data_IF_023185250576
#
_entry.id   IF_023185250576
#
_cell.length_a   1.000
_cell.length_b   1.000
_cell.length_c   1.000
_cell.angle_alpha   90.00
_cell.angle_beta   90.00
_cell.angle_gamma   90.00
#
_symmetry.space_group_name_H-M   'P 1'
#
loop_
_entity.id
_entity.type
_entity.pdbx_description
1 polymer ?
#
# COMPACT_ATOMS: atom_id res chain seq x y z
N UNK A 1 -20.17 -26.01 1.72
CA UNK A 1 -18.67 -25.28 1.93
C UNK A 1 -18.71 -24.81 3.03
N UNK A 2 -18.34 -24.86 4.32
CA UNK A 2 -18.03 -23.52 4.96
C UNK A 2 -17.15 -22.48 4.33
N UNK A 3 -17.17 -21.18 5.02
CA UNK A 3 -16.80 -20.18 4.25
C UNK A 3 -15.34 -19.64 4.95
N UNK A 4 -14.55 -19.25 4.70
CA UNK A 4 -13.33 -18.72 5.96
C UNK A 4 -13.39 -18.20 6.96
N UNK A 5 -14.59 -17.11 6.32
CA UNK A 5 -15.35 -16.23 7.36
C UNK A 5 -16.10 -16.74 8.66
N UNK A 6 -16.86 -17.78 8.07
CA UNK A 6 -17.63 -18.98 8.99
C UNK A 6 -16.29 -19.70 10.04
N UNK A 7 -15.39 -20.01 9.55
CA UNK A 7 -14.39 -20.81 10.47
C UNK A 7 -13.34 -19.55 11.01
N UNK A 8 -13.03 -18.42 11.08
CA UNK A 8 -12.61 -17.30 11.93
C UNK A 8 -13.67 -16.74 12.70
N UNK A 9 -15.36 -16.98 12.67
CA UNK A 9 -16.02 -16.82 13.40
C UNK A 9 -16.00 -18.01 14.62
N UNK A 10 -16.23 -18.99 14.27
CA UNK A 10 -16.37 -20.42 15.00
C UNK A 10 -15.20 -20.14 16.30
N UNK A 11 -13.52 -20.03 15.52
CA UNK A 11 -12.23 -19.52 16.28
C UNK A 11 -12.90 -18.75 17.33
N UNK A 12 -13.10 -17.85 17.10
CA UNK A 12 -13.81 -16.64 17.82
C UNK A 12 -14.90 -16.92 18.82
N UNK A 13 -15.83 -17.64 18.47
CA UNK A 13 -16.03 -17.74 19.91
C UNK A 13 -15.68 -19.06 20.51
N UNK A 14 -14.82 -19.66 20.25
CA UNK A 14 -13.84 -20.45 20.97
C UNK A 14 -12.91 -19.87 22.36
N UNK A 15 -12.36 -18.78 21.39
CA UNK A 15 -11.27 -18.39 22.29
C UNK A 15 -11.93 -17.44 23.40
N UNK A 16 -13.15 -16.75 23.10
CA UNK A 16 -13.92 -16.38 23.94
C UNK A 16 -14.23 -17.36 25.51
N UNK A 17 -14.62 -18.38 24.90
CA UNK A 17 -15.56 -19.59 25.63
C UNK A 17 -14.06 -20.03 26.45
N UNK A 18 -13.02 -20.28 25.93
CA UNK A 18 -12.19 -20.48 26.81
C UNK A 18 -10.91 -19.72 27.91
N UNK A 19 -11.23 -18.07 27.31
CA UNK A 19 -10.97 -17.01 28.24
C UNK A 19 -11.91 -17.00 29.47
N UNK A 20 -13.56 -17.33 29.25
CA UNK A 20 -14.53 -17.17 30.08
C UNK A 20 -13.83 -18.65 31.31
N UNK A 21 -13.74 -19.26 31.28
CA UNK A 21 -13.08 -21.00 31.46
C UNK A 21 -12.05 -20.18 32.69
N UNK A 22 -10.60 -19.61 31.68
CA UNK A 22 -9.62 -18.81 32.53
C UNK A 22 -10.34 -18.08 33.68
N UNK A 23 -10.91 -16.95 33.54
CA UNK A 23 -11.65 -15.81 34.16
C UNK A 23 -12.42 -16.22 35.29
N UNK A 24 -13.29 -17.32 35.15
CA UNK A 24 -13.47 -18.60 36.25
C UNK A 24 -12.65 -18.81 37.28
N UNK A 25 -11.69 -19.68 36.59
CA UNK A 25 -10.62 -20.04 37.47
C UNK A 25 -9.78 -19.62 38.43
N UNK A 26 -9.45 -18.16 37.90
CA UNK A 26 -8.59 -16.73 38.58
C UNK A 26 -9.54 -16.64 40.21
N UNK A 27 -11.11 -16.41 39.84
CA UNK A 27 -11.77 -16.02 40.43
C UNK A 27 -11.76 -17.56 42.39
N UNK A 28 -11.75 -18.43 41.61
CA UNK A 28 -11.59 -19.63 42.37
C UNK A 28 -10.77 -20.01 43.11
N UNK A 29 -9.33 -19.39 43.09
CA UNK A 29 -8.25 -19.24 43.67
C UNK A 29 -7.17 -20.23 42.85
N UNK A 30 -7.12 -19.93 41.25
CA UNK A 30 -5.96 -19.78 40.19
C UNK A 30 -6.08 -21.46 39.91
N UNK A 31 -6.60 -22.08 40.66
CA UNK A 31 -6.63 -23.57 39.93
C UNK A 31 -7.94 -24.22 39.37
N UNK A 32 -7.49 -24.65 37.92
CA UNK A 32 -8.47 -25.26 37.33
C UNK A 32 -9.20 -26.42 37.86
N UNK A 33 -10.35 -26.42 37.82
CA UNK A 33 -10.63 -27.83 38.02
C UNK A 33 -10.14 -28.97 36.92
N UNK A 34 -10.75 -30.19 37.25
CA UNK A 34 -10.27 -31.51 36.39
C UNK A 34 -11.53 -31.10 34.97
N UNK A 35 -12.44 -30.63 35.39
CA UNK A 35 -13.44 -30.59 33.95
C UNK A 35 -13.37 -29.46 33.46
N UNK A 36 -13.24 -28.38 33.93
CA UNK A 36 -12.68 -26.93 33.09
C UNK A 36 -11.45 -26.92 32.55
N UNK A 37 -10.40 -27.97 32.96
CA UNK A 37 -9.29 -28.54 31.81
C UNK A 37 -9.38 -29.17 31.12
N UNK A 38 -10.65 -30.26 31.04
CA UNK A 38 -10.84 -31.33 29.61
C UNK A 38 -11.57 -30.23 28.94
N UNK A 39 -12.43 -29.44 28.97
CA UNK A 39 -13.10 -28.51 28.53
C UNK A 39 -11.85 -27.83 27.70
N UNK A 40 -11.11 -27.01 28.14
CA UNK A 40 -10.21 -25.70 27.83
C UNK A 40 -9.42 -27.03 26.89
N UNK A 41 -8.62 -27.79 27.24
CA UNK A 41 -7.97 -28.59 25.93
C UNK A 41 -9.20 -29.09 24.92
N UNK A 42 -9.97 -29.25 25.13
CA UNK A 42 -11.31 -29.80 23.86
C UNK A 42 -11.11 -28.13 23.35
N UNK A 43 -11.33 -27.50 23.28
CA UNK A 43 -11.41 -25.94 22.77
C UNK A 43 -10.11 -25.32 22.38
N UNK A 44 -8.96 -25.46 22.92
CA UNK A 44 -7.62 -25.74 22.29
C UNK A 44 -6.91 -26.47 21.34
N UNK A 45 -7.74 -27.35 21.17
CA UNK A 45 -7.61 -28.90 19.82
C UNK A 45 -8.58 -28.29 19.16
N UNK A 46 -9.61 -27.81 19.18
CA UNK A 46 -10.60 -27.54 18.42
C UNK A 46 -9.80 -26.42 17.42
N UNK A 47 -9.22 -25.07 18.28
CA UNK A 47 -8.94 -24.19 17.85
C UNK A 47 -7.59 -24.29 16.84
N UNK A 48 -6.68 -25.17 17.38
CA UNK A 48 -5.83 -26.17 16.36
C UNK A 48 -6.09 -26.43 14.84
N UNK A 49 -6.85 -27.57 15.00
CA UNK A 49 -7.70 -27.75 13.86
C UNK A 49 -8.57 -27.17 12.75
N UNK A 50 -9.16 -25.55 13.63
CA UNK A 50 -9.70 -24.94 12.67
C UNK A 50 -8.25 -23.74 12.34
N UNK A 51 -7.53 -23.91 12.46
CA UNK A 51 -6.25 -23.19 11.56
C UNK A 51 -5.50 -23.75 10.79
N UNK A 52 -5.61 -25.27 11.43
CA UNK A 52 -4.90 -26.06 9.82
C UNK A 52 -5.82 -26.00 8.52
N UNK A 53 -7.53 -26.48 8.95
CA UNK A 53 -8.61 -26.30 8.27
C UNK A 53 -8.39 -24.84 7.00
N UNK A 54 -7.99 -23.43 8.04
CA UNK A 54 -7.94 -22.54 7.23
C UNK A 54 -6.85 -22.36 6.65
N UNK A 55 -5.82 -22.84 6.73
CA UNK A 55 -4.08 -23.14 5.88
C UNK A 55 -4.09 -23.42 5.09
N UNK A 56 -4.64 -24.78 4.79
CA UNK A 56 -5.06 -25.86 3.81
C UNK A 56 -6.26 -25.40 2.79
N UNK A 57 -6.98 -24.62 3.38
CA UNK A 57 -8.34 -23.65 2.14
C UNK A 57 -7.24 -22.65 1.47
N UNK A 58 -6.56 -21.93 2.46
CA UNK A 58 -5.85 -21.10 1.60
C UNK A 58 -4.57 -21.59 0.49
N UNK A 59 -4.11 -22.90 0.79
CA UNK A 59 -3.23 -23.40 0.30
C UNK A 59 -4.02 -23.78 -1.61
N UNK A 60 -5.14 -24.44 -1.23
CA UNK A 60 -5.96 -24.69 -2.30
C UNK A 60 -6.40 -23.64 -2.99
N UNK A 61 -7.00 -22.55 -2.72
CA UNK A 61 -7.37 -21.28 -3.15
C UNK A 61 -6.37 -20.69 -4.36
N UNK A 62 -4.76 -21.42 -3.94
CA UNK A 62 -3.63 -20.78 -4.47
C UNK A 62 -3.16 -21.69 -5.74
N UNK A 63 -4.08 -23.03 -5.20
CA UNK A 63 -3.31 -23.96 -6.38
C UNK A 63 -4.71 -24.30 -7.66
N UNK A 64 -6.30 -23.65 -7.24
CA UNK A 64 -7.25 -24.31 -8.13
C UNK A 64 -7.36 -23.30 -8.64
N UNK A 65 -6.77 -22.26 -9.03
CA UNK A 65 -6.69 -21.09 -10.36
C UNK A 65 -5.17 -21.21 -10.40
N UNK A 66 -5.13 -21.75 -12.13
CA UNK A 66 -4.04 -20.57 -12.42
C UNK A 66 -4.39 -19.64 -12.82
N UNK A 67 -3.65 -18.36 -12.33
CA UNK A 67 -4.25 -17.15 -12.07
C UNK A 67 -4.04 -16.26 -14.00
N UNK A 68 -4.81 -17.00 -14.42
CA UNK A 68 -5.32 -15.93 -15.59
C UNK A 68 -6.10 -15.23 -14.68
N UNK A 69 -5.45 -14.07 -14.63
CA UNK A 69 -5.86 -12.32 -14.46
C UNK A 69 -7.40 -12.24 -15.13
N UNK A 70 -8.39 -12.62 -14.59
CA UNK A 70 -9.61 -11.99 -15.01
C UNK A 70 -9.39 -10.73 -13.88
N UNK A 71 -9.35 -9.72 -14.52
CA UNK A 71 -8.98 -8.29 -13.53
C UNK A 71 -10.46 -8.49 -12.55
N UNK A 72 -10.34 -8.72 -11.40
CA UNK A 72 -11.19 -8.62 -10.47
C UNK A 72 -11.70 -7.63 -9.63
N UNK A 73 -12.88 -6.47 -10.63
CA UNK A 73 -12.80 -5.62 -10.41
C UNK A 73 -11.78 -4.71 -11.00
N UNK A 74 -11.67 -4.03 -12.10
CA UNK A 74 -11.60 -2.39 -12.61
C UNK A 74 -11.16 -2.07 -11.35
N UNK A 75 -10.40 -1.82 -10.28
CA UNK A 75 -9.58 -0.71 -10.36
C UNK A 75 -9.79 -0.13 -11.11
N UNK A 76 -11.20 1.22 -11.23
CA UNK A 76 -10.76 1.90 -12.21
C UNK A 76 -9.51 2.28 -12.87
N UNK A 77 -9.09 1.85 -14.16
CA UNK A 77 -7.89 2.11 -14.58
C UNK A 77 -7.50 2.91 -13.85
N UNK A 78 -6.13 3.15 -12.97
CA UNK A 78 -5.42 4.24 -12.74
C UNK A 78 -5.35 4.57 -14.05
N UNK A 79 -5.87 5.68 -14.63
CA UNK A 79 -5.20 6.50 -15.99
C UNK A 79 -4.38 6.18 -15.80
N UNK A 80 -2.98 5.55 -16.10
CA UNK A 80 -2.40 6.11 -16.90
C UNK A 80 -3.32 7.13 -17.97
N UNK A 81 -3.25 7.92 -17.01
CA UNK A 81 -3.30 9.25 -18.47
C UNK A 81 -2.49 9.37 -18.67
N UNK A 82 -2.47 8.79 -19.91
CA UNK A 82 -1.69 9.11 -20.90
C UNK A 82 -1.40 10.47 -21.10
N UNK A 83 -0.66 10.90 -20.22
CA UNK A 83 -0.06 12.44 -20.57
C UNK A 83 0.34 12.56 -21.51
N UNK A 84 -0.69 13.43 -22.05
CA UNK A 84 -0.68 13.28 -23.58
C UNK A 84 1.06 14.55 -23.30
N UNK A 85 1.90 14.19 -24.28
CA UNK A 85 3.33 14.87 -24.66
C UNK A 85 2.79 15.97 -24.92
N UNK A 86 2.74 16.95 -24.26
CA UNK A 86 1.93 18.45 -24.56
C UNK A 86 3.47 19.24 -24.12
N UNK A 87 3.78 20.28 -24.54
CA UNK A 87 4.33 20.90 -24.89
C UNK A 87 4.43 21.29 -23.46
N UNK A 88 5.56 21.77 -22.34
CA UNK A 88 5.55 22.45 -21.02
C UNK A 88 5.04 23.64 -20.75
N UNK A 89 3.35 23.70 -20.38
CA UNK A 89 3.04 24.99 -20.35
C UNK A 89 3.16 25.88 -19.20
N UNK A 90 4.16 25.63 -18.24
CA UNK A 90 4.55 26.17 -17.56
C UNK A 90 5.65 25.71 -16.90
N UNK A 91 6.50 26.53 -15.97
CA UNK A 91 7.96 26.10 -15.34
C UNK A 91 7.45 25.48 -14.21
N UNK A 92 6.57 25.54 -13.80
CA UNK A 92 6.00 24.81 -12.38
C UNK A 92 5.89 22.98 -12.73
N UNK A 93 6.00 22.12 -11.97
CA UNK A 93 5.91 20.61 -11.79
C UNK A 93 4.55 20.01 -12.61
N UNK A 94 3.49 21.70 -12.01
CA UNK A 94 2.19 20.59 -12.49
C UNK A 94 1.82 20.97 -13.82
N UNK A 95 2.54 22.40 -14.54
CA UNK A 95 2.37 22.45 -16.05
C UNK A 95 3.44 21.74 -16.88
N UNK A 96 4.58 21.51 -16.57
CA UNK A 96 6.02 20.83 -16.52
C UNK A 96 5.70 19.15 -17.11
N UNK A 97 4.29 18.35 -16.06
CA UNK A 97 4.15 16.83 -15.89
C UNK A 97 2.68 16.99 -16.32
N UNK A 98 2.17 17.64 -15.80
CA UNK A 98 0.27 17.42 -16.34
C UNK A 98 -0.06 18.51 -17.45
N UNK A 99 0.71 19.65 -17.81
CA UNK A 99 0.40 20.30 -18.35
C UNK A 99 -0.76 20.87 -18.24
N UNK A 100 -0.75 21.25 -17.00
CA UNK A 100 -2.21 21.95 -16.20
C UNK A 100 -1.82 22.27 -14.70
N UNK A 101 -1.73 23.14 -14.62
CA UNK A 101 -1.31 24.07 -13.11
C UNK A 101 -2.46 23.56 -12.16
N UNK A 102 -3.63 23.17 -12.19
CA UNK A 102 -5.14 23.00 -11.31
C UNK A 102 -5.32 21.71 -11.40
N UNK A 103 -4.42 20.72 -11.98
CA UNK A 103 -4.02 19.78 -11.94
C UNK A 103 -4.14 18.74 -10.02
N UNK A 104 -5.41 18.23 -9.40
CA UNK A 104 -5.15 17.82 -8.72
C UNK A 104 -4.08 16.23 -8.28
N UNK A 105 -3.07 16.51 -7.28
CA UNK A 105 -2.13 15.62 -7.27
C UNK A 105 -2.48 14.43 -6.35
N UNK A 106 -2.02 13.27 -6.17
CA UNK A 106 -2.56 12.39 -5.09
C UNK A 106 -1.51 12.74 -3.67
N UNK A 107 -1.92 12.14 -2.97
CA UNK A 107 -1.15 12.66 -1.71
C UNK A 107 -0.85 11.31 -0.89
N UNK A 108 -1.02 10.24 -1.60
CA UNK A 108 -0.65 8.71 -1.26
C UNK A 108 -1.50 8.59 0.09
N UNK A 109 -2.96 8.87 0.59
CA UNK A 109 -3.91 9.06 1.60
C UNK A 109 -2.95 9.64 3.00
N UNK A 110 -2.03 10.73 3.13
CA UNK A 110 -1.58 11.18 3.98
C UNK A 110 -2.43 12.08 4.50
N UNK A 111 -3.23 12.92 5.84
CA UNK A 111 -3.95 14.11 6.18
C UNK A 111 -3.10 15.07 5.79
N UNK A 112 -1.23 14.92 6.51
CA UNK A 112 -1.05 16.82 6.06
C UNK A 112 0.60 16.52 5.75
N UNK A 113 1.21 17.18 5.38
CA UNK A 113 2.98 17.01 5.07
C UNK A 113 3.63 16.64 6.71
N UNK A 114 3.08 17.16 7.61
CA UNK A 114 3.33 17.08 8.95
C UNK A 114 3.55 15.58 9.25
N UNK A 115 2.49 15.08 8.61
CA UNK A 115 2.38 13.53 9.27
C UNK A 115 3.32 12.55 8.01
N UNK A 116 3.21 13.31 7.16
CA UNK A 116 4.14 12.34 6.20
C UNK A 116 5.88 12.64 6.81
N UNK A 117 6.34 14.09 7.29
CA UNK A 117 7.47 13.99 7.99
C UNK A 117 8.13 13.44 8.97
N UNK A 118 6.83 13.06 9.44
CA UNK A 118 6.82 12.10 11.14
C UNK A 118 7.23 11.11 10.94
N UNK A 119 6.40 10.20 9.51
CA UNK A 119 6.59 9.05 9.47
C UNK A 119 8.16 8.71 8.36
N UNK A 120 8.80 10.01 8.13
CA UNK A 120 10.25 10.01 7.73
C UNK A 120 10.98 10.12 8.53
N UNK A 121 10.94 11.07 9.37
CA UNK A 121 11.39 11.45 11.04
C UNK A 121 11.75 9.85 11.60
N UNK A 122 10.60 9.38 11.98
CA UNK A 122 10.67 8.18 12.67
C UNK A 122 11.36 6.99 11.90
N UNK A 123 11.81 7.19 10.65
CA UNK A 123 13.20 5.78 9.89
C UNK A 123 12.00 4.69 9.74
N UNK A 124 10.64 3.92 10.03
CA UNK A 124 9.75 3.21 9.94
C UNK A 124 9.53 3.02 8.35
N UNK A 125 9.35 2.11 7.65
CA UNK A 125 9.18 2.14 6.63
C UNK A 125 7.24 2.17 6.76
N UNK A 126 6.53 2.82 5.83
CA UNK A 126 5.42 2.75 5.84
C UNK A 126 4.64 2.06 4.56
N UNK A 127 3.66 1.53 5.09
CA UNK A 127 2.98 0.44 3.99
C UNK A 127 2.72 0.99 2.66
N UNK A 128 1.91 2.25 3.11
CA UNK A 128 1.27 3.52 2.36
C UNK A 128 2.49 4.05 0.79
N UNK A 129 3.45 3.72 1.57
CA UNK A 129 4.87 4.43 0.77
C UNK A 129 5.38 3.49 -0.14
N UNK A 130 5.96 1.74 0.78
CA UNK A 130 6.07 1.23 -0.11
C UNK A 130 5.32 0.36 -1.28
N UNK A 131 3.74 0.36 -1.05
CA UNK A 131 2.75 0.28 -2.27
C UNK A 131 3.03 1.08 -3.47
N UNK A 132 3.33 2.41 -3.30
CA UNK A 132 3.42 2.91 -4.27
C UNK A 132 5.12 3.08 -4.95
N UNK A 133 5.86 2.89 -3.68
CA UNK A 133 7.36 2.03 -4.86
C UNK A 133 7.78 1.24 -5.94
N UNK A 134 7.03 0.18 -5.38
CA UNK A 134 7.13 -1.01 -5.76
C UNK A 134 6.90 -0.78 -7.32
N UNK A 135 7.81 -0.33 -8.00
CA UNK A 135 8.05 -0.48 -9.43
C UNK A 135 9.37 -1.55 -9.81
N UNK A 136 8.82 -2.90 -10.31
CA UNK A 136 9.77 -4.16 -10.66
C UNK A 136 11.26 -3.63 -11.57
N UNK A 137 11.98 -3.86 -10.46
CA UNK A 137 13.50 -3.96 -11.72
C UNK A 137 14.71 -3.35 -11.14
N UNK A 138 14.65 -2.51 -9.73
CA UNK A 138 15.84 -2.06 -9.37
C UNK A 138 15.62 -1.95 -7.82
N UNK A 139 16.47 -1.92 -6.44
CA UNK A 139 15.73 -1.86 -5.02
C UNK A 139 16.06 -0.55 -5.13
N UNK A 140 17.02 0.13 -5.86
CA UNK A 140 17.90 1.39 -6.06
C UNK A 140 16.97 2.80 -6.60
N UNK A 141 15.95 2.43 -7.46
CA UNK A 141 14.75 3.12 -7.69
C UNK A 141 13.82 2.95 -6.96
N UNK A 142 13.41 2.20 -5.60
CA UNK A 142 12.74 2.01 -4.55
C UNK A 142 12.87 3.24 -3.50
N UNK A 143 13.94 4.49 -3.63
CA UNK A 143 14.48 5.77 -2.94
C UNK A 143 13.36 6.71 -2.77
N UNK A 144 12.56 7.25 -1.85
CA UNK A 144 11.84 7.89 -1.57
C UNK A 144 10.63 7.99 -2.31
N UNK A 145 9.50 7.51 -2.19
CA UNK A 145 8.57 7.33 -2.86
C UNK A 145 8.07 8.75 -1.95
N UNK A 146 7.73 10.34 -2.08
CA UNK A 146 7.44 11.04 -1.68
C UNK A 146 5.70 11.01 -2.41
N UNK A 147 5.17 11.65 -1.78
CA UNK A 147 3.52 11.75 -2.37
C UNK A 147 3.89 12.71 -3.59
N UNK A 148 3.06 12.82 -4.74
CA UNK A 148 3.18 13.42 -5.78
C UNK A 148 2.74 15.07 -5.40
N UNK A 149 1.69 14.80 -4.63
CA UNK A 149 1.23 16.48 -4.38
C UNK A 149 2.64 17.10 -3.62
N UNK A 150 3.51 16.34 -2.48
CA UNK A 150 4.29 16.92 -1.73
C UNK A 150 5.95 16.98 -2.62
N UNK A 151 5.98 15.65 -3.97
CA UNK A 151 7.11 15.96 -4.54
C UNK A 151 6.69 17.48 -5.54
N UNK A 152 5.84 17.75 -5.87
CA UNK A 152 5.65 19.04 -6.86
C UNK A 152 6.07 20.22 -5.82
N UNK A 153 5.45 20.70 -4.77
CA UNK A 153 5.69 21.23 -3.85
C UNK A 153 7.47 21.69 -3.53
N UNK A 154 8.42 20.46 -3.22
CA UNK A 154 9.68 20.58 -3.50
C UNK A 154 9.99 20.45 -4.69
N UNK A 155 9.62 20.72 -5.34
CA UNK A 155 10.42 20.64 -6.98
C UNK A 155 9.88 22.02 -7.38
N UNK A 156 8.87 22.54 -7.04
CA UNK A 156 8.17 24.09 -7.68
C UNK A 156 9.45 25.33 -6.44
N UNK A 157 9.30 24.39 -5.15
CA UNK A 157 10.11 25.35 -4.37
C UNK A 157 11.99 25.16 -5.12
N UNK A 158 12.44 24.53 -5.21
CA UNK A 158 13.49 24.14 -6.17
C UNK A 158 13.75 25.22 -7.04
N UNK A 159 12.52 24.94 -8.12
CA UNK A 159 12.88 25.92 -9.25
C UNK A 159 13.32 27.21 -8.93
N UNK A 160 12.77 28.27 -7.47
CA UNK A 160 13.09 29.61 -7.68
C UNK A 160 14.70 29.43 -7.22
N UNK A 161 15.36 28.58 -6.92
CA UNK A 161 16.45 28.95 -7.07
C UNK A 161 17.64 28.27 -8.30
N UNK A 162 17.37 28.23 -9.31
CA UNK A 162 17.42 27.29 -10.67
C UNK A 162 17.74 28.76 -11.55
N UNK A 163 19.45 28.71 -12.22
CA UNK A 163 19.93 29.51 -12.87
C UNK A 163 19.67 29.02 -14.30
N UNK A 164 19.77 27.97 -14.98
CA UNK A 164 19.71 27.91 -15.80
C UNK A 164 18.11 26.92 -16.56
N UNK A 165 17.13 26.73 -16.15
CA UNK A 165 16.10 26.39 -16.46
C UNK A 165 15.12 28.16 -16.94
N UNK A 166 15.23 28.93 -16.37
CA UNK A 166 14.66 29.82 -16.82
C UNK A 166 15.09 30.68 -17.78
N UNK A 167 16.24 29.75 -18.69
CA UNK A 167 17.09 30.44 -19.75
C UNK A 167 16.76 29.36 -20.80
N UNK A 168 16.60 28.35 -20.83
CA UNK A 168 16.13 26.72 -21.32
C UNK A 168 14.65 26.70 -21.82
N UNK A 169 14.75 25.65 -23.09
CA UNK A 169 13.23 25.15 -23.45
C UNK A 169 13.00 23.95 -23.07
N UNK A 170 12.41 24.13 -22.39
CA UNK A 170 12.64 22.80 -21.59
C UNK A 170 11.51 21.44 -22.29
N UNK A 171 11.54 20.42 -22.46
CA UNK A 171 11.06 19.37 -23.20
C UNK A 171 10.50 18.06 -22.36
N UNK A 172 9.20 17.82 -21.89
CA UNK A 172 9.14 16.55 -21.25
C UNK A 172 9.85 15.27 -21.77
N UNK A 173 10.23 14.75 -20.85
CA UNK A 173 10.37 13.75 -21.45
C UNK A 173 9.18 12.11 -21.46
N UNK A 174 8.77 11.73 -22.55
CA UNK A 174 8.17 10.48 -22.06
C UNK A 174 8.72 9.12 -22.22
N UNK A 175 10.17 9.15 -22.61
CA UNK A 175 10.42 8.00 -23.18
C UNK A 175 11.77 8.34 -23.11
N UNK A 176 12.76 6.99 -22.77
CA UNK A 176 14.58 6.76 -22.61
C UNK A 176 14.90 7.64 -23.31
N UNK A 177 14.86 8.08 -24.46
CA UNK A 177 15.01 9.03 -25.54
C UNK A 177 14.56 9.96 -26.15
N UNK A 178 15.11 11.50 -26.48
CA UNK A 178 14.09 11.81 -27.32
C UNK A 178 14.76 12.65 -28.23
N UNK A 179 14.35 12.74 -29.72
CA UNK A 179 15.10 13.51 -30.55
C UNK A 179 14.41 14.60 -30.93
N UNK A 180 15.41 16.30 -30.42
CA UNK A 180 14.54 17.25 -31.07
C UNK A 180 15.40 17.62 -32.25
N UNK A 181 14.60 18.20 -33.10
CA UNK A 181 14.84 18.55 -34.38
C UNK A 181 15.78 20.08 -33.98
N UNK A 182 16.67 20.37 -34.37
CA UNK A 182 17.72 21.58 -34.33
C UNK A 182 17.75 21.70 -35.85
N UNK A 183 17.94 23.07 -36.27
CA UNK A 183 18.33 23.40 -37.29
C UNK A 183 19.71 24.46 -37.28
N UNK A 184 20.64 24.81 -37.91
CA UNK A 184 22.19 24.99 -37.47
C UNK A 184 21.80 26.15 -38.71
N UNK A 185 21.78 27.17 -38.33
CA UNK A 185 20.88 28.74 -39.09
C UNK A 185 22.45 29.18 -40.17
#
# INVERSE_FOLDING_TARGET
MRFIADLVHEKKQLVEKAEAILKEAEKAGGSLTKEQERQFNRYTDKIKSINESINEELLNIRTSEPILITPQKAVSPIEESKTPVTKAVSKSFRGMFYGNETVKLNNNGFHSMDEFLKTLHSGRADNRLINTSMVEGIPEFGGYSVPEEYGAFLMDKSLENEIIRPRATVWAMGSETKKVPAFDG
#
